data_IF_682198739526
#
_entry.id   IF_682198739526
#
_cell.length_a   1.000
_cell.length_b   1.000
_cell.length_c   1.000
_cell.angle_alpha   90.00
_cell.angle_beta   90.00
_cell.angle_gamma   90.00
#
_symmetry.space_group_name_H-M   'P 1'
#
loop_
_entity.id
_entity.type
_entity.pdbx_description
1 polymer ?
#
# COMPACT_ATOMS: atom_id res chain seq x y z
N UNK A 1 -11.23 -8.52 -23.49
CA UNK A 1 -10.22 -7.76 -23.57
C UNK A 1 -9.02 -8.24 -22.23
N UNK A 2 -7.56 -7.99 -22.48
CA UNK A 2 -6.90 -8.65 -21.65
C UNK A 2 -6.89 -7.97 -20.38
N UNK A 3 -6.57 -7.83 -19.36
CA UNK A 3 -6.49 -7.06 -18.20
C UNK A 3 -4.97 -7.25 -17.75
N UNK A 4 -4.14 -6.29 -17.62
CA UNK A 4 -3.07 -6.31 -16.97
C UNK A 4 -3.02 -6.54 -15.37
N UNK A 5 -4.19 -6.84 -14.68
CA UNK A 5 -4.36 -6.99 -13.27
C UNK A 5 -3.99 -8.21 -12.88
N UNK A 6 -3.41 -8.30 -11.55
CA UNK A 6 -2.83 -10.03 -10.92
C UNK A 6 -3.95 -10.61 -10.77
N UNK A 7 -4.08 -12.11 -10.92
CA UNK A 7 -4.56 -12.99 -10.21
C UNK A 7 -4.68 -13.26 -8.74
N UNK A 8 -5.35 -13.53 -7.53
CA UNK A 8 -5.18 -13.68 -6.47
C UNK A 8 -4.21 -15.08 -6.41
N UNK A 9 -4.11 -15.54 -6.86
CA UNK A 9 -2.66 -16.90 -7.11
C UNK A 9 -1.54 -16.44 -6.81
N UNK A 10 -1.42 -15.50 -7.77
CA UNK A 10 0.05 -14.73 -8.56
C UNK A 10 0.07 -13.44 -7.13
N UNK A 11 -0.80 -12.58 -6.37
CA UNK A 11 -0.63 -11.79 -5.82
C UNK A 11 -0.72 -11.63 -4.01
N UNK A 12 0.77 -12.06 -3.75
CA UNK A 12 1.18 -12.70 -2.07
C UNK A 12 0.84 -11.22 -1.49
N UNK A 13 1.13 -10.09 -1.92
CA UNK A 13 1.29 -8.90 -1.65
C UNK A 13 -0.40 -8.30 -1.12
N UNK A 14 -0.98 -8.63 -2.24
CA UNK A 14 -2.57 -8.35 -1.82
C UNK A 14 -2.90 -9.47 -1.13
N UNK A 15 -2.60 -10.29 -1.17
CA UNK A 15 -3.02 -11.59 -0.17
C UNK A 15 -2.66 -10.96 1.02
N UNK A 16 -1.80 -10.46 1.47
CA UNK A 16 -1.50 -10.03 2.51
C UNK A 16 -2.16 -8.65 3.52
N UNK A 17 -2.35 -8.24 2.53
CA UNK A 17 -3.07 -6.73 2.76
C UNK A 17 -4.55 -7.22 3.34
N UNK A 18 -5.00 -8.02 2.28
CA UNK A 18 -6.81 -8.11 2.69
C UNK A 18 -6.50 -9.20 4.07
N UNK A 19 -5.59 -9.98 4.17
CA UNK A 19 -5.73 -10.68 5.19
C UNK A 19 -5.38 -9.72 6.76
N UNK A 20 -4.51 -9.30 6.70
CA UNK A 20 -4.55 -8.14 7.42
C UNK A 20 -5.05 -6.98 7.66
N UNK A 21 -6.07 -6.48 6.32
CA UNK A 21 -7.19 -5.10 6.32
C UNK A 21 -8.46 -6.34 7.66
N UNK A 22 -8.74 -7.49 6.88
CA UNK A 22 -10.04 -8.40 7.13
C UNK A 22 -9.71 -8.94 9.09
N UNK A 23 -8.55 -9.06 9.45
CA UNK A 23 -8.19 -10.53 10.25
C UNK A 23 -7.10 -9.51 11.11
N UNK A 24 -6.52 -8.33 11.10
CA UNK A 24 -5.22 -7.64 11.81
C UNK A 24 -4.51 -9.04 11.84
N UNK A 25 -4.31 -9.36 11.12
CA UNK A 25 -3.29 -11.05 11.42
C UNK A 25 -3.30 -10.96 9.35
N UNK A 26 -1.57 -11.24 9.45
CA UNK A 26 -1.15 -12.10 7.82
C UNK A 26 0.36 -12.52 8.34
N UNK A 27 0.86 -13.49 7.79
CA UNK A 27 1.80 -13.91 7.29
C UNK A 27 3.03 -13.26 7.46
N UNK A 28 4.18 -12.56 7.35
CA UNK A 28 5.25 -11.83 6.96
C UNK A 28 5.58 -12.21 5.70
N UNK A 29 5.10 -10.68 4.92
CA UNK A 29 6.15 -11.00 3.60
C UNK A 29 7.47 -10.74 3.40
N UNK A 30 8.17 -12.52 2.82
CA UNK A 30 9.26 -11.78 2.58
C UNK A 30 9.61 -11.53 0.91
N UNK A 31 10.68 -11.18 1.22
CA UNK A 31 11.31 -10.28 -0.32
C UNK A 31 12.53 -10.95 -0.50
N UNK A 32 12.57 -11.45 -1.75
CA UNK A 32 14.00 -12.26 -2.35
C UNK A 32 14.40 -11.27 -3.62
N UNK A 33 15.83 -11.42 -3.55
CA UNK A 33 16.22 -10.27 -4.64
C UNK A 33 17.87 -11.39 -5.00
N UNK A 34 18.30 -11.00 -6.29
CA UNK A 34 19.22 -11.86 -6.21
C UNK A 34 20.33 -10.84 -6.08
N UNK A 35 20.22 -9.22 -5.70
CA UNK A 35 21.19 -8.72 -5.36
C UNK A 35 21.04 -8.31 -3.73
N UNK A 36 20.45 -8.57 -2.87
CA UNK A 36 20.35 -8.18 -1.84
C UNK A 36 19.95 -9.28 -0.56
N UNK A 37 20.48 -9.49 0.27
CA UNK A 37 19.55 -10.67 1.20
C UNK A 37 18.41 -10.46 1.54
N UNK A 38 17.35 -11.67 1.60
CA UNK A 38 16.49 -11.77 2.10
C UNK A 38 15.80 -10.58 3.34
N UNK A 39 15.06 -10.09 3.42
CA UNK A 39 14.11 -9.33 3.61
C UNK A 39 12.71 -9.80 4.50
N UNK A 40 12.00 -9.20 5.57
CA UNK A 40 10.47 -9.17 5.88
C UNK A 40 9.89 -7.91 5.89
N UNK A 41 8.83 -8.01 5.09
CA UNK A 41 8.23 -6.78 5.38
C UNK A 41 6.71 -6.63 6.59
N UNK A 42 6.90 -6.28 7.47
CA UNK A 42 6.13 -6.38 8.55
C UNK A 42 4.52 -5.43 8.26
N UNK A 43 3.22 -6.53 8.25
CA UNK A 43 2.06 -6.01 7.76
C UNK A 43 1.37 -4.99 7.97
N UNK A 44 2.01 -4.88 8.96
CA UNK A 44 1.33 -3.36 10.12
C UNK A 44 2.31 -1.86 9.44
N UNK A 45 3.30 -1.86 8.85
CA UNK A 45 4.19 -1.01 8.19
C UNK A 45 3.28 -0.59 6.98
N UNK A 46 2.59 -1.12 6.31
CA UNK A 46 1.44 -1.26 4.87
C UNK A 46 0.44 -0.41 5.53
N UNK A 47 0.05 -0.16 6.95
CA UNK A 47 -0.91 0.59 7.52
C UNK A 47 -1.02 1.35 8.05
N UNK A 48 0.52 2.11 7.86
CA UNK A 48 0.79 3.19 9.05
C UNK A 48 -0.23 4.50 9.18
N UNK A 49 -0.77 5.38 10.02
CA UNK A 49 -1.02 6.62 10.03
C UNK A 49 0.65 7.75 9.63
N UNK A 50 -0.11 8.42 9.16
CA UNK A 50 0.85 9.81 9.18
C UNK A 50 2.21 10.41 10.27
N UNK A 51 1.11 10.28 11.28
CA UNK A 51 2.63 10.31 12.36
C UNK A 51 3.54 8.93 12.79
N UNK A 52 3.29 8.09 12.27
CA UNK A 52 3.56 6.57 12.18
C UNK A 52 5.20 6.72 10.47
N UNK A 53 4.61 7.38 9.76
CA UNK A 53 5.74 7.16 9.10
C UNK A 53 7.24 8.10 9.20
N UNK A 54 7.99 7.38 8.58
CA UNK A 54 9.27 7.83 8.39
C UNK A 54 9.42 9.76 8.23
N UNK A 55 10.29 10.13 8.46
CA UNK A 55 10.03 12.28 7.89
C UNK A 55 10.36 12.01 6.93
N UNK A 56 10.85 10.96 6.17
CA UNK A 56 11.07 11.71 4.68
C UNK A 56 9.75 11.35 3.71
N UNK A 57 9.17 10.02 4.66
CA UNK A 57 8.14 10.01 3.64
C UNK A 57 6.64 11.04 4.00
N UNK A 58 6.73 11.68 5.69
CA UNK A 58 5.95 12.68 5.87
C UNK A 58 6.31 14.16 5.30
N UNK A 59 7.79 14.56 4.52
CA UNK A 59 7.88 15.69 3.56
C UNK A 59 7.69 15.26 2.50
N UNK A 60 7.46 13.88 2.16
CA UNK A 60 6.99 14.06 0.56
C UNK A 60 6.17 14.35 0.42
N UNK A 61 4.60 13.65 1.60
CA UNK A 61 3.53 14.05 1.42
C UNK A 61 2.85 15.53 1.56
N UNK A 62 4.10 16.16 2.47
CA UNK A 62 3.59 17.51 2.91
C UNK A 62 4.18 18.25 1.62
N UNK A 63 5.19 17.87 0.59
CA UNK A 63 5.43 18.96 -0.22
C UNK A 63 4.33 18.43 -1.46
N UNK A 64 3.53 17.11 -1.30
CA UNK A 64 3.04 16.89 -2.91
C UNK A 64 1.54 17.83 -2.81
N UNK A 65 1.62 18.51 -4.70
CA UNK A 65 0.73 19.39 -4.01
C UNK A 65 -0.33 19.17 -5.58
N UNK A 66 -1.68 19.78 -5.76
CA UNK A 66 -2.16 19.37 -6.53
C UNK A 66 -3.00 18.44 -6.75
N UNK A 67 -3.44 17.96 -8.16
CA UNK A 67 -4.16 16.34 -8.30
C UNK A 67 -2.57 15.32 -7.66
N UNK A 68 -2.67 14.32 -7.09
CA UNK A 68 -1.74 13.30 -6.68
C UNK A 68 -1.63 12.53 -7.39
N UNK A 69 -1.04 11.32 -7.60
CA UNK A 69 -1.15 10.17 -8.19
C UNK A 69 -0.33 8.92 -7.21
N UNK A 70 -0.83 8.23 -6.56
CA UNK A 70 -0.21 7.20 -5.81
C UNK A 70 -0.33 6.02 -6.61
N UNK A 71 0.87 5.80 -7.33
CA UNK A 71 1.05 4.63 -7.90
C UNK A 71 1.56 3.49 -7.15
N UNK A 72 1.12 1.92 -7.26
CA UNK A 72 1.65 0.78 -6.19
C UNK A 72 0.68 1.66 -5.51
N UNK A 73 -0.33 1.86 -4.79
CA UNK A 73 -0.77 2.52 -3.53
C UNK A 73 -0.95 1.32 -2.14
N UNK A 74 -0.75 -0.06 -2.57
CA UNK A 74 -0.88 -1.34 -1.74
C UNK A 74 -2.11 -0.83 -0.98
N UNK A 75 -2.00 -0.80 0.90
CA UNK A 75 -3.45 -0.47 1.42
C UNK A 75 -3.58 1.07 1.71
N UNK A 76 -3.19 1.67 0.97
CA UNK A 76 -3.58 2.90 0.40
C UNK A 76 -3.29 3.74 1.85
N UNK A 77 -2.33 3.17 2.57
CA UNK A 77 -1.51 4.26 4.00
C UNK A 77 -1.58 5.78 3.14
N UNK A 78 -0.67 6.07 2.23
CA UNK A 78 -0.15 7.30 1.88
C UNK A 78 -1.42 7.82 1.41
N UNK A 79 -2.82 7.50 0.41
CA UNK A 79 -3.44 8.25 -0.01
C UNK A 79 -4.10 8.83 1.29
N UNK A 80 -4.68 7.78 2.12
CA UNK A 80 -5.27 8.30 3.17
C UNK A 80 -4.73 9.20 4.28
N UNK A 81 -3.52 9.30 4.19
CA UNK A 81 -2.89 10.65 5.00
C UNK A 81 -3.18 11.84 3.88
N UNK A 82 -3.09 11.39 2.63
CA UNK A 82 -3.27 12.78 2.06
C UNK A 82 -4.88 13.27 1.72
N UNK A 83 -5.50 12.24 2.31
CA UNK A 83 -7.35 12.61 2.24
C UNK A 83 -7.11 13.49 3.86
N UNK A 84 -6.35 13.03 5.15
CA UNK A 84 -6.83 13.80 6.10
C UNK A 84 -5.67 14.87 6.15
N UNK A 85 -4.75 15.48 5.53
CA UNK A 85 -4.64 16.78 4.99
C UNK A 85 -4.85 17.54 3.99
N UNK A 86 -6.30 17.00 3.72
CA UNK A 86 -7.20 17.38 2.64
C UNK A 86 -6.82 18.05 1.65
N UNK A 87 -5.65 17.24 1.05
CA UNK A 87 -5.34 17.07 -0.29
C UNK A 87 -5.90 15.81 -1.23
N UNK A 88 -5.82 16.19 -2.13
CA UNK A 88 -6.73 15.29 -3.01
C UNK A 88 -5.96 14.32 -3.92
N UNK A 89 -6.11 13.50 -3.68
CA UNK A 89 -5.25 12.02 -4.50
C UNK A 89 -5.92 10.71 -5.23
N UNK A 90 -5.38 10.16 -6.27
CA UNK A 90 -6.10 9.34 -6.51
C UNK A 90 -5.39 8.05 -6.65
N UNK A 91 -5.66 6.76 -5.84
CA UNK A 91 -4.83 5.50 -5.62
C UNK A 91 -4.80 4.34 -6.82
N UNK A 92 -4.09 3.96 -7.47
CA UNK A 92 -3.55 2.76 -8.29
C UNK A 92 -3.19 2.01 -8.23
N UNK A 93 -3.59 0.63 -8.04
CA UNK A 93 -2.44 -0.58 -7.61
C UNK A 93 -3.16 -1.92 -8.57
N UNK A 94 -1.92 -2.93 -9.40
CA UNK A 94 -2.34 -3.79 -10.68
C UNK A 94 -3.11 -4.79 -9.70
N UNK A 95 -3.32 -4.78 -8.35
CA UNK A 95 -3.62 -6.08 -7.36
C UNK A 95 -5.25 -5.54 -7.01
N UNK A 96 -6.20 -6.34 -7.55
CA UNK A 96 -7.62 -6.24 -6.82
C UNK A 96 -7.68 -6.49 -5.92
N UNK A 97 -6.57 -7.09 -4.78
CA UNK A 97 -6.94 -7.47 -3.24
C UNK A 97 -6.71 -6.01 -2.45
N UNK A 98 -5.59 -5.18 -3.19
CA UNK A 98 -4.73 -4.00 -2.41
C UNK A 98 -6.25 -3.24 -2.95
N UNK A 99 -6.93 -2.94 -3.95
CA UNK A 99 -7.85 -1.79 -4.41
C UNK A 99 -9.06 -2.47 -3.69
N UNK A 100 -9.17 -3.38 -3.48
CA UNK A 100 -10.60 -3.93 -2.58
C UNK A 100 -10.42 -3.37 -1.22
N UNK A 101 -9.39 -3.77 -0.47
CA UNK A 101 -8.87 -2.90 1.23
C UNK A 101 -8.79 -1.43 1.13
N UNK A 102 -8.24 -1.14 0.12
CA UNK A 102 -8.22 0.59 -0.21
C UNK A 102 -9.80 1.08 -0.24
N UNK A 103 -10.78 0.43 -1.64
CA UNK A 103 -12.13 1.05 -1.36
C UNK A 103 -12.80 0.88 0.58
N UNK A 104 -12.61 -0.15 1.00
CA UNK A 104 -13.35 -0.67 2.19
C UNK A 104 -12.57 -0.07 3.69
N UNK A 105 -11.52 1.27 3.23
CA UNK A 105 -11.04 2.41 4.01
C UNK A 105 -11.53 3.25 4.03
#
# INVERSE_FOLDING_TARGET
>A
MKTNLLSPDKDPMGAAIADYFNHRKADKLRVFSSQFEEDEIPMNQLFRPYDEMPELEQIALQQATGKILDVGAGSGCHSLALKEMGKESLAIDISPLSVKAMQER
#
